data_IF_028236045639
#
_entry.id   IF_028236045639
#
_cell.length_a   1.000
_cell.length_b   1.000
_cell.length_c   1.000
_cell.angle_alpha   90.00
_cell.angle_beta   90.00
_cell.angle_gamma   90.00
#
_symmetry.space_group_name_H-M   'P 1'
#
loop_
_entity.id
_entity.type
_entity.pdbx_description
1 polymer ?
#
# COMPACT_ATOMS: atom_id res chain seq x y z
N UNK A 1 10.15 14.61 -0.14
CA UNK A 1 10.77 15.97 -1.10
C UNK A 1 11.99 15.94 -0.14
N UNK A 2 12.89 16.64 -1.05
CA UNK A 2 14.15 16.77 -0.73
C UNK A 2 13.57 18.52 -1.47
N UNK A 3 13.96 19.66 -1.08
CA UNK A 3 13.65 20.87 -1.55
C UNK A 3 13.84 21.20 -2.44
N UNK A 4 14.53 20.87 -3.22
CA UNK A 4 15.70 20.55 -4.72
C UNK A 4 14.71 20.09 -5.85
N UNK A 5 13.50 18.83 -5.44
CA UNK A 5 13.15 18.47 -5.77
C UNK A 5 10.98 18.44 -5.84
N UNK A 6 11.28 20.09 -5.71
CA UNK A 6 9.75 20.51 -5.54
C UNK A 6 9.74 20.55 -6.71
N UNK A 7 8.07 20.64 -7.18
CA UNK A 7 7.70 21.25 -8.10
C UNK A 7 7.74 22.95 -8.65
N UNK A 8 8.13 23.47 -7.67
CA UNK A 8 8.63 24.88 -7.78
C UNK A 8 10.02 25.07 -8.11
N UNK A 9 11.10 24.20 -7.87
CA UNK A 9 12.01 23.90 -8.70
C UNK A 9 12.22 23.41 -9.87
N UNK A 10 11.35 22.48 -10.13
CA UNK A 10 11.11 22.29 -11.28
C UNK A 10 10.61 23.28 -12.52
N UNK A 11 9.69 24.06 -12.09
CA UNK A 11 8.66 25.24 -12.52
C UNK A 11 10.09 26.21 -13.17
N UNK A 12 10.99 26.99 -12.05
CA UNK A 12 12.21 27.83 -11.81
C UNK A 12 12.93 27.24 -13.24
N UNK A 13 13.25 26.20 -13.69
CA UNK A 13 14.39 25.43 -14.32
C UNK A 13 13.13 25.49 -15.66
N UNK A 14 12.42 25.05 -15.78
CA UNK A 14 11.53 25.31 -17.12
C UNK A 14 11.30 26.46 -17.86
N UNK A 15 11.06 27.14 -16.95
CA UNK A 15 11.20 28.53 -17.19
C UNK A 15 12.68 29.34 -17.71
N UNK A 16 13.64 28.82 -17.53
CA UNK A 16 14.81 28.95 -18.28
C UNK A 16 15.41 27.94 -19.46
N UNK A 17 14.35 27.02 -19.71
CA UNK A 17 14.71 25.82 -20.56
C UNK A 17 14.04 26.46 -22.09
N UNK A 18 14.94 26.36 -23.10
CA UNK A 18 14.80 26.55 -24.50
C UNK A 18 13.37 26.35 -25.07
N UNK A 19 13.40 24.80 -24.83
CA UNK A 19 12.08 24.25 -24.96
C UNK A 19 10.73 23.46 -23.99
N UNK A 20 10.69 24.75 -22.52
CA UNK A 20 10.20 24.19 -21.53
C UNK A 20 8.57 23.75 -21.83
N UNK A 21 8.03 24.95 -22.65
CA UNK A 21 6.94 25.18 -22.98
C UNK A 21 6.46 23.92 -24.35
N UNK A 22 7.15 23.68 -24.92
CA UNK A 22 7.10 22.64 -25.89
C UNK A 22 6.98 21.14 -25.29
N UNK A 23 7.75 21.01 -24.41
CA UNK A 23 7.54 19.75 -23.94
C UNK A 23 6.63 19.60 -22.84
N UNK A 24 5.98 20.63 -21.93
CA UNK A 24 4.81 20.80 -21.29
C UNK A 24 3.44 20.25 -22.19
N UNK A 25 3.77 20.92 -22.96
CA UNK A 25 2.25 20.95 -24.23
C UNK A 25 2.58 19.40 -24.37
N UNK A 26 3.88 18.66 -24.90
CA UNK A 26 3.75 17.41 -25.26
C UNK A 26 3.21 16.28 -24.28
N UNK A 27 3.93 16.66 -23.00
CA UNK A 27 3.38 15.93 -22.25
C UNK A 27 1.80 15.54 -21.52
N UNK A 28 1.58 17.23 -21.74
CA UNK A 28 -0.30 17.30 -21.49
C UNK A 28 -0.89 16.56 -22.55
N UNK A 29 -0.30 17.02 -23.69
CA UNK A 29 -0.99 15.64 -25.26
C UNK A 29 -0.85 14.41 -25.07
N UNK A 30 0.60 13.99 -24.43
CA UNK A 30 0.62 12.33 -24.15
C UNK A 30 -0.19 11.74 -23.28
N UNK A 31 -0.69 12.44 -22.25
CA UNK A 31 -1.04 12.02 -20.92
C UNK A 31 -2.86 12.28 -21.02
N UNK A 32 -3.03 13.25 -21.54
CA UNK A 32 -4.96 13.46 -21.73
C UNK A 32 -5.06 12.63 -23.21
N UNK A 33 -4.73 12.08 -23.78
CA UNK A 33 -4.60 10.97 -24.84
C UNK A 33 -4.69 9.85 -24.32
N UNK A 34 -4.24 9.68 -23.25
CA UNK A 34 -4.15 8.26 -22.33
C UNK A 34 -4.95 8.31 -21.73
N UNK A 35 -5.85 9.48 -21.08
CA UNK A 35 -6.38 9.60 -20.04
C UNK A 35 -7.53 8.75 -20.84
N UNK A 36 -7.82 9.49 -22.05
CA UNK A 36 -9.33 9.57 -22.73
C UNK A 36 -9.87 8.20 -23.52
N UNK A 37 -8.09 7.29 -23.94
CA UNK A 37 -8.17 6.03 -24.08
C UNK A 37 -8.58 5.02 -23.41
N UNK A 38 -7.97 5.79 -21.77
CA UNK A 38 -8.05 4.44 -20.52
C UNK A 38 -6.47 3.54 -20.73
N UNK A 39 -5.19 4.36 -21.44
CA UNK A 39 -4.50 3.91 -21.20
C UNK A 39 -2.93 3.97 -19.86
N UNK A 40 -2.44 2.56 -19.72
CA UNK A 40 -1.85 3.00 -18.14
C UNK A 40 -0.16 3.49 -18.82
N UNK A 41 0.03 3.56 -20.31
CA UNK A 41 1.22 4.10 -20.40
C UNK A 41 0.82 5.32 -21.90
N UNK A 42 2.15 6.02 -21.57
CA UNK A 42 2.23 7.42 -22.47
C UNK A 42 3.01 7.18 -23.58
N UNK A 43 2.96 5.92 -23.81
CA UNK A 43 4.39 5.95 -25.26
C UNK A 43 3.39 5.82 -26.48
N UNK A 44 1.82 5.45 -26.81
CA UNK A 44 0.87 5.56 -28.05
C UNK A 44 0.94 6.81 -28.40
N UNK A 45 1.38 7.00 -29.85
CA UNK A 45 1.67 8.27 -30.43
C UNK A 45 2.97 9.56 -30.38
N UNK A 46 3.49 8.84 -29.14
CA UNK A 46 4.45 9.91 -28.73
C UNK A 46 5.55 10.72 -29.82
N UNK A 47 5.75 9.96 -30.90
CA UNK A 47 6.89 9.62 -31.68
C UNK A 47 6.45 11.02 -32.68
N UNK A 48 4.79 10.52 -32.90
CA UNK A 48 4.56 12.02 -33.90
C UNK A 48 4.49 13.11 -32.98
N UNK A 49 4.23 13.14 -31.64
CA UNK A 49 3.93 14.35 -30.90
C UNK A 49 5.27 15.05 -31.13
N UNK A 50 6.21 14.46 -30.17
CA UNK A 50 7.94 14.56 -30.35
C UNK A 50 8.14 15.53 -32.09
N UNK A 51 7.85 14.70 -32.74
CA UNK A 51 8.44 15.43 -34.17
C UNK A 51 7.06 16.60 -34.87
N UNK A 52 6.02 16.36 -34.34
CA UNK A 52 5.65 17.62 -34.61
C UNK A 52 5.67 18.72 -33.53
N UNK A 53 6.22 18.60 -32.46
CA UNK A 53 6.91 19.64 -31.67
C UNK A 53 8.28 20.37 -32.07
N UNK A 54 8.96 19.59 -33.32
CA UNK A 54 9.99 20.01 -33.63
C UNK A 54 10.95 19.40 -32.87
N UNK A 55 10.99 18.47 -31.82
CA UNK A 55 11.85 18.18 -30.45
C UNK A 55 12.45 17.31 -30.82
N UNK A 56 13.89 17.63 -30.69
CA UNK A 56 14.57 16.32 -30.59
C UNK A 56 15.01 15.72 -29.00
N UNK A 57 15.76 14.16 -29.12
CA UNK A 57 15.71 13.38 -27.84
C UNK A 57 16.86 14.67 -26.63
N UNK A 58 17.58 15.60 -27.51
CA UNK A 58 18.48 15.95 -26.78
C UNK A 58 17.59 17.58 -25.99
N UNK A 59 17.21 18.56 -26.72
CA UNK A 59 15.95 19.07 -26.18
C UNK A 59 15.33 18.97 -25.31
N UNK A 60 14.81 17.40 -25.06
CA UNK A 60 14.49 17.04 -23.84
C UNK A 60 14.76 16.92 -22.50
N UNK A 61 16.32 17.09 -22.74
CA UNK A 61 17.19 16.57 -21.24
C UNK A 61 17.25 17.93 -20.02
N UNK A 62 17.25 17.41 -18.89
CA UNK A 62 16.87 19.01 -17.55
C UNK A 62 17.51 17.91 -16.72
N UNK A 63 18.03 18.73 -15.72
CA UNK A 63 18.37 18.40 -14.35
C UNK A 63 17.84 17.25 -14.02
N UNK A 64 16.58 17.06 -13.72
CA UNK A 64 15.58 15.96 -13.54
C UNK A 64 15.63 14.94 -14.25
N UNK A 65 16.02 14.60 -14.92
CA UNK A 65 16.07 13.64 -16.25
C UNK A 65 15.69 14.28 -17.28
N UNK A 66 15.85 13.37 -18.69
CA UNK A 66 14.77 13.12 -20.10
C UNK A 66 13.47 12.82 -19.96
N UNK A 67 12.88 14.33 -20.56
CA UNK A 67 11.22 14.05 -20.54
C UNK A 67 10.78 12.84 -21.89
N UNK A 68 11.37 13.34 -22.94
CA UNK A 68 11.21 12.21 -24.09
C UNK A 68 11.49 10.34 -23.56
N UNK A 69 12.41 10.07 -23.01
CA UNK A 69 13.12 8.54 -22.60
C UNK A 69 12.10 8.52 -21.37
N UNK A 70 11.52 9.66 -20.33
CA UNK A 70 10.76 9.05 -19.43
C UNK A 70 9.05 8.66 -19.86
N UNK A 71 8.68 9.40 -20.95
CA UNK A 71 7.32 8.91 -21.84
C UNK A 71 7.89 7.12 -22.43
N UNK A 72 8.80 7.51 -23.15
CA UNK A 72 8.80 6.16 -23.75
C UNK A 72 8.49 5.17 -22.68
N UNK A 73 9.30 4.87 -21.41
CA UNK A 73 9.90 4.01 -20.82
C UNK A 73 7.85 3.52 -20.21
N UNK A 74 7.15 4.19 -20.17
CA UNK A 74 5.61 4.09 -20.09
C UNK A 74 5.03 3.83 -18.76
N UNK A 75 6.36 3.59 -17.82
CA UNK A 75 5.91 2.82 -16.40
C UNK A 75 7.37 3.19 -15.44
N UNK A 76 6.86 3.23 -14.13
CA UNK A 76 7.37 3.66 -13.38
C UNK A 76 8.78 3.25 -12.22
N UNK A 77 8.61 1.51 -12.90
CA UNK A 77 9.37 0.85 -12.08
C UNK A 77 11.33 1.05 -12.38
N UNK A 78 11.40 1.73 -12.93
CA UNK A 78 12.84 2.88 -13.41
C UNK A 78 12.69 4.26 -13.74
N UNK A 79 11.85 4.45 -12.90
CA UNK A 79 11.86 6.36 -13.28
C UNK A 79 12.23 6.73 -11.62
N UNK A 80 13.51 7.77 -11.18
CA UNK A 80 13.95 7.82 -10.57
C UNK A 80 12.81 8.98 -9.84
N UNK A 81 12.44 9.43 -8.47
CA UNK A 81 11.85 10.31 -7.58
C UNK A 81 11.48 11.51 -8.42
N UNK A 82 12.76 12.16 -9.08
CA UNK A 82 13.09 13.63 -9.88
C UNK A 82 12.16 13.40 -10.72
N UNK A 83 12.46 12.70 -11.83
CA UNK A 83 11.68 12.23 -13.16
C UNK A 83 10.59 12.06 -13.31
N UNK A 84 9.41 11.79 -11.77
CA UNK A 84 8.00 11.49 -11.86
C UNK A 84 7.64 12.98 -10.98
N UNK A 85 8.57 14.08 -10.44
CA UNK A 85 8.47 15.26 -10.47
C UNK A 85 8.28 16.19 -11.63
N UNK A 86 9.01 15.63 -12.37
CA UNK A 86 8.76 16.07 -13.52
C UNK A 86 7.93 16.42 -14.72
N UNK A 87 7.61 14.80 -14.75
CA UNK A 87 6.83 14.50 -15.61
C UNK A 87 5.10 15.39 -15.12
N UNK A 88 5.32 14.89 -13.60
CA UNK A 88 3.95 15.71 -12.94
C UNK A 88 4.23 17.48 -13.09
N UNK A 89 4.84 18.21 -12.95
CA UNK A 89 4.79 19.51 -12.99
C UNK A 89 4.99 20.13 -14.35
N UNK A 90 5.32 19.18 -15.59
CA UNK A 90 5.46 19.50 -17.12
C UNK A 90 3.73 19.25 -17.44
N UNK A 91 3.07 18.33 -17.16
CA UNK A 91 1.42 18.07 -17.04
C UNK A 91 0.79 19.31 -16.76
N UNK A 92 1.20 19.58 -15.30
CA UNK A 92 0.19 20.70 -14.91
C UNK A 92 0.64 21.46 -15.08
N UNK A 93 1.71 22.07 -15.41
CA UNK A 93 1.86 23.77 -16.23
C UNK A 93 1.79 23.43 -18.18
N UNK A 94 1.65 22.23 -18.63
CA UNK A 94 0.59 22.12 -19.82
C UNK A 94 -0.91 22.52 -19.58
N UNK A 95 -1.52 22.36 -18.68
CA UNK A 95 -2.61 22.47 -17.92
C UNK A 95 -3.06 24.34 -18.03
N UNK A 96 -1.62 24.44 -17.25
CA UNK A 96 -1.20 26.51 -17.31
C UNK A 96 -1.22 27.14 -18.36
N UNK A 97 -1.24 26.35 -19.35
CA UNK A 97 -0.61 26.95 -20.62
C UNK A 97 -1.59 26.61 -21.60
N UNK A 98 -2.94 25.83 -21.11
CA UNK A 98 -3.85 25.81 -21.57
C UNK A 98 -5.73 25.83 -20.91
N UNK A 99 -5.57 26.48 -20.10
CA UNK A 99 -6.51 26.64 -19.02
C UNK A 99 -8.04 26.22 -19.07
N UNK A 100 -8.37 25.55 -18.78
CA UNK A 100 -9.66 25.00 -18.82
C UNK A 100 -10.64 26.76 -18.60
N UNK A 101 -11.39 27.19 -19.66
CA UNK A 101 -12.26 27.99 -19.04
C UNK A 101 -13.82 27.31 -19.03
N UNK A 102 -14.37 27.39 -17.66
CA UNK A 102 -15.89 27.14 -17.09
C UNK A 102 -15.91 26.01 -16.67
N UNK A 103 -16.50 25.45 -15.81
CA UNK A 103 -17.15 23.93 -14.90
C UNK A 103 -16.99 22.64 -15.78
N UNK A 104 -17.23 23.36 -17.04
CA UNK A 104 -17.38 21.67 -17.91
C UNK A 104 -16.18 21.51 -18.31
N UNK A 105 -15.15 22.55 -18.57
CA UNK A 105 -14.31 22.32 -19.19
C UNK A 105 -12.85 21.58 -18.29
N UNK A 106 -13.45 22.32 -16.38
CA UNK A 106 -12.81 22.11 -15.58
C UNK A 106 -12.84 20.54 -14.93
N UNK A 107 -14.01 20.64 -15.47
CA UNK A 107 -14.66 19.01 -14.85
C UNK A 107 -13.92 17.71 -15.47
N UNK A 108 -13.74 17.88 -17.05
CA UNK A 108 -13.23 17.17 -17.57
C UNK A 108 -11.69 16.64 -17.85
N UNK A 109 -10.96 18.13 -17.53
CA UNK A 109 -9.79 18.18 -17.07
C UNK A 109 -9.47 17.44 -15.62
N UNK A 110 -10.05 17.97 -14.31
CA UNK A 110 -10.62 17.09 -13.24
C UNK A 110 -10.45 16.18 -13.22
N UNK A 111 -11.59 15.07 -14.21
CA UNK A 111 -11.27 13.94 -14.06
C UNK A 111 -10.09 13.28 -14.88
N UNK A 112 -9.78 13.49 -16.12
CA UNK A 112 -8.32 13.53 -16.59
C UNK A 112 -7.43 13.09 -15.54
N UNK A 113 -7.19 14.27 -14.60
CA UNK A 113 -5.87 14.12 -14.22
C UNK A 113 -6.05 13.24 -12.94
N UNK A 114 -7.13 13.09 -12.32
CA UNK A 114 -7.48 11.90 -11.20
C UNK A 114 -7.25 10.70 -11.66
N UNK A 115 -7.61 10.85 -13.05
CA UNK A 115 -7.86 9.39 -13.56
C UNK A 115 -5.72 8.98 -14.16
N UNK A 116 -5.19 9.82 -14.20
CA UNK A 116 -3.88 9.97 -14.74
C UNK A 116 -3.07 9.20 -12.85
N UNK A 117 -3.71 10.27 -12.37
CA UNK A 117 -2.90 9.95 -10.69
C UNK A 117 -2.97 8.64 -10.45
N UNK A 118 -4.33 8.01 -10.46
CA UNK A 118 -4.73 6.97 -9.82
C UNK A 118 -4.13 5.76 -10.92
N UNK A 119 -4.07 5.50 -12.03
CA UNK A 119 -3.60 4.64 -13.09
C UNK A 119 -2.22 4.73 -14.11
N UNK A 120 -1.95 5.78 -13.82
CA UNK A 120 -0.52 5.88 -14.18
C UNK A 120 0.63 6.33 -13.35
N UNK A 121 1.60 6.77 -13.35
CA UNK A 121 3.21 7.45 -12.55
C UNK A 121 2.65 8.65 -12.61
N UNK A 122 1.92 9.69 -13.62
CA UNK A 122 2.31 10.74 -13.44
C UNK A 122 1.03 11.50 -12.45
N UNK A 123 0.99 11.92 -11.30
CA UNK A 123 0.35 12.85 -10.61
C UNK A 123 0.47 14.07 -10.42
N UNK A 124 -0.06 15.06 -11.32
CA UNK A 124 -0.31 16.31 -11.59
C UNK A 124 -1.18 17.18 -10.31
N UNK A 125 -0.94 16.27 -9.63
CA UNK A 125 -2.34 17.00 -9.02
C UNK A 125 -1.33 17.60 -7.62
N UNK A 126 -0.10 17.59 -6.79
CA UNK A 126 0.63 17.87 -6.44
C UNK A 126 1.32 18.84 -6.78
N UNK A 127 1.21 19.56 -7.56
CA UNK A 127 1.74 20.59 -8.80
C UNK A 127 0.77 21.83 -9.29
N UNK A 128 -0.13 21.51 -9.40
CA UNK A 128 -1.48 22.17 -9.65
C UNK A 128 -1.29 23.71 -9.03
N UNK A 129 -1.57 23.54 -8.08
CA UNK A 129 -1.20 24.85 -6.97
C UNK A 129 0.14 25.81 -7.66
N UNK A 130 1.20 25.10 -7.58
CA UNK A 130 2.61 25.78 -8.25
C UNK A 130 2.78 26.12 -9.59
N UNK A 131 2.18 25.53 -10.54
CA UNK A 131 1.76 25.88 -11.71
C UNK A 131 0.55 26.91 -12.42
N UNK A 132 -0.78 26.65 -11.54
CA UNK A 132 -1.56 27.57 -11.83
C UNK A 132 -2.23 29.17 -10.69
N UNK A 133 -1.52 28.48 -9.47
CA UNK A 133 -1.56 29.79 -8.87
C UNK A 133 -2.88 29.47 -8.15
N UNK A 134 -3.74 30.71 -8.17
CA UNK A 134 -4.87 31.06 -8.07
C UNK A 134 -6.18 30.76 -8.95
N UNK A 135 -5.52 30.58 -10.21
CA UNK A 135 -6.43 29.81 -11.45
C UNK A 135 -6.49 28.49 -11.04
N UNK A 136 -6.00 27.67 -9.75
CA UNK A 136 -5.99 26.20 -9.69
C UNK A 136 -7.43 26.33 -8.97
N UNK A 137 -8.35 27.55 -8.67
CA UNK A 137 -9.51 27.30 -7.73
C UNK A 137 -10.74 26.65 -8.29
N UNK A 138 -11.09 26.62 -9.74
CA UNK A 138 -12.03 26.02 -9.82
C UNK A 138 -11.60 24.25 -10.52
N UNK A 139 -10.83 23.76 -10.61
CA UNK A 139 -10.11 22.54 -10.73
C UNK A 139 -10.34 21.97 -9.16
N UNK A 140 -10.21 22.75 -8.38
CA UNK A 140 -9.92 22.25 -6.96
C UNK A 140 -11.43 21.82 -6.81
N UNK A 141 -12.57 22.80 -6.80
CA UNK A 141 -13.70 22.68 -7.16
C UNK A 141 -14.39 21.56 -7.98
N UNK A 142 -13.81 21.42 -8.93
CA UNK A 142 -14.16 20.14 -9.97
C UNK A 142 -13.86 18.68 -9.37
N UNK A 143 -12.65 18.66 -8.63
CA UNK A 143 -11.79 17.67 -8.39
C UNK A 143 -12.89 17.05 -6.69
N UNK A 144 -13.29 18.40 -5.86
CA UNK A 144 -14.54 18.27 -4.82
C UNK A 144 -15.52 17.49 -5.43
N UNK A 145 -16.05 17.84 -6.71
CA UNK A 145 -17.21 17.62 -7.23
C UNK A 145 -17.19 16.18 -7.74
N UNK A 146 -16.07 15.66 -8.04
CA UNK A 146 -15.60 14.13 -8.41
C UNK A 146 -15.45 13.05 -7.03
N UNK A 147 -15.24 13.81 -6.10
CA UNK A 147 -14.99 13.02 -5.01
C UNK A 147 -16.37 12.44 -4.33
N UNK A 148 -17.26 13.75 -4.35
CA UNK A 148 -18.54 13.41 -4.25
C UNK A 148 -19.58 12.55 -4.59
N UNK A 149 -19.63 12.47 -6.35
CA UNK A 149 -19.58 11.71 -7.36
C UNK A 149 -19.52 9.91 -7.05
N UNK A 150 -17.79 10.05 -7.01
CA UNK A 150 -17.15 8.85 -6.64
C UNK A 150 -17.89 7.81 -5.51
N UNK A 151 -18.25 8.58 -4.35
CA UNK A 151 -18.75 8.27 -2.71
C UNK A 151 -19.93 7.96 -3.30
N UNK A 152 -20.60 8.37 -3.72
CA UNK A 152 -22.49 7.94 -4.54
C UNK A 152 -22.03 6.90 -5.42
N UNK A 153 -21.07 6.20 -5.93
CA UNK A 153 -20.94 5.52 -6.75
C UNK A 153 -21.20 5.75 -8.41
N UNK A 154 -21.70 7.40 -8.65
CA UNK A 154 -22.00 8.20 -10.15
C UNK A 154 -20.81 8.00 -10.91
N UNK A 155 -19.64 7.12 -10.28
CA UNK A 155 -18.11 7.46 -11.51
C UNK A 155 -17.60 6.30 -11.33
N UNK A 156 -17.87 4.97 -12.05
CA UNK A 156 -17.55 3.54 -11.81
C UNK A 156 -16.34 3.23 -11.89
N UNK A 157 -15.98 4.19 -13.43
CA UNK A 157 -14.28 4.06 -13.81
C UNK A 157 -13.48 5.05 -12.84
N UNK A 158 -13.64 5.78 -12.23
CA UNK A 158 -12.43 6.11 -11.41
C UNK A 158 -12.66 5.38 -9.51
N UNK A 159 -13.96 5.10 -9.38
CA UNK A 159 -13.92 4.33 -8.23
C UNK A 159 -13.74 4.95 -7.38
N UNK A 160 -13.60 4.28 -6.11
CA UNK A 160 -13.00 4.31 -5.14
C UNK A 160 -11.50 4.84 -4.62
N UNK A 161 -10.85 3.81 -5.58
CA UNK A 161 -9.50 4.70 -5.49
C UNK A 161 -9.15 5.95 -6.24
N UNK A 162 -9.89 6.55 -6.98
CA UNK A 162 -9.76 7.62 -7.46
C UNK A 162 -10.36 8.82 -6.31
N UNK A 163 -11.24 8.45 -5.79
CA UNK A 163 -12.22 9.36 -4.40
C UNK A 163 -10.86 9.61 -3.56
N UNK A 164 -9.70 8.48 -3.20
CA UNK A 164 -8.77 8.59 -2.81
C UNK A 164 -8.11 9.42 -2.36
N UNK A 165 -7.30 9.23 -4.00
CA UNK A 165 -5.97 10.14 -4.51
C UNK A 165 -6.70 11.70 -4.62
N UNK A 166 -8.25 11.76 -4.81
CA UNK A 166 -8.69 13.18 -4.89
C UNK A 166 -8.23 13.68 -3.92
N UNK A 167 -8.95 13.07 -2.69
CA UNK A 167 -9.31 13.65 -1.45
C UNK A 167 -7.34 14.16 -1.10
N UNK A 168 -6.72 13.24 -1.02
CA UNK A 168 -5.31 12.98 -0.85
C UNK A 168 -4.73 14.49 -1.19
N UNK A 169 -5.23 14.33 -2.16
CA UNK A 169 -4.76 15.58 -3.32
C UNK A 169 -5.21 16.88 -2.98
N UNK A 170 -6.49 17.00 -2.46
CA UNK A 170 -7.21 18.48 -1.87
C UNK A 170 -6.37 18.93 -0.37
N UNK A 171 -6.34 17.98 0.85
CA UNK A 171 -5.63 17.55 1.72
C UNK A 171 -4.19 18.09 1.88
N UNK A 172 -3.37 17.32 0.86
CA UNK A 172 -1.92 18.10 0.29
C UNK A 172 -1.80 19.22 -0.17
N UNK A 173 -2.99 20.30 -0.88
CA UNK A 173 -3.19 21.37 -1.34
C UNK A 173 -3.07 22.76 -0.33
N UNK A 174 -1.92 23.27 -0.13
CA UNK A 174 -1.97 24.97 0.60
C UNK A 174 -3.08 25.67 -0.16
N UNK A 175 -3.69 25.51 -1.36
CA UNK A 175 -5.03 26.67 -1.27
C UNK A 175 -5.72 27.07 -0.60
N UNK A 176 -6.21 27.94 -0.28
CA UNK A 176 -7.33 27.96 0.46
C UNK A 176 -8.83 27.42 -0.24
N UNK A 177 -8.90 27.67 -1.68
CA UNK A 177 -9.92 26.95 -2.14
C UNK A 177 -10.06 25.69 -1.56
N UNK A 178 -8.74 24.73 -2.37
CA UNK A 178 -8.99 23.14 -2.13
C UNK A 178 -8.92 22.75 -0.47
N UNK A 179 -8.51 23.55 0.56
CA UNK A 179 -8.91 23.54 2.04
C UNK A 179 -10.59 23.64 2.31
N UNK A 180 -10.78 24.43 1.96
CA UNK A 180 -11.96 25.09 1.87
C UNK A 180 -13.28 24.10 1.74
N UNK A 181 -13.20 23.49 -0.11
CA UNK A 181 -13.49 22.24 -0.42
C UNK A 181 -13.56 20.42 0.23
N UNK A 182 -12.44 20.67 0.97
CA UNK A 182 -11.92 19.47 1.86
C UNK A 182 -12.49 19.34 2.97
N UNK A 183 -12.84 20.77 3.36
CA UNK A 183 -13.81 20.41 4.40
C UNK A 183 -15.20 20.37 4.52
N UNK A 184 -15.94 21.04 3.49
CA UNK A 184 -16.97 20.87 3.30
C UNK A 184 -17.31 19.29 2.75
N UNK A 185 -16.70 18.51 2.48
CA UNK A 185 -16.97 16.90 1.90
C UNK A 185 -16.64 16.45 2.99
N UNK A 186 -15.73 16.59 4.00
CA UNK A 186 -16.12 16.23 5.48
C UNK A 186 -17.08 15.40 5.95
N UNK A 187 -18.43 16.49 5.61
CA UNK A 187 -19.57 15.90 6.18
C UNK A 187 -20.48 15.01 5.32
N UNK A 188 -19.99 15.55 3.49
CA UNK A 188 -20.81 14.64 2.49
C UNK A 188 -20.76 13.53 2.70
N UNK A 189 -18.76 13.17 2.71
CA UNK A 189 -19.01 11.80 1.88
C UNK A 189 -18.95 10.52 2.88
N UNK A 190 -19.06 9.45 2.56
CA UNK A 190 -19.78 8.39 3.19
C UNK A 190 -18.40 7.07 3.93
N UNK A 191 -17.70 7.15 2.96
CA UNK A 191 -16.47 6.40 2.59
C UNK A 191 -15.67 6.97 3.91
N UNK A 192 -15.67 6.06 4.80
CA UNK A 192 -14.37 6.18 6.11
C UNK A 192 -13.22 6.32 6.01
N UNK A 193 -12.87 6.58 4.83
CA UNK A 193 -10.98 6.05 4.31
C UNK A 193 -11.11 8.06 3.93
N UNK A 194 -11.73 7.89 2.80
CA UNK A 194 -11.83 9.30 2.01
C UNK A 194 -12.14 10.57 3.49
N UNK A 195 -13.12 10.45 4.31
CA UNK A 195 -13.51 11.05 5.70
C UNK A 195 -12.54 11.52 6.53
N UNK A 196 -12.10 10.10 6.68
CA UNK A 196 -10.68 10.24 7.90
C UNK A 196 -9.48 11.18 6.94
N UNK A 197 -9.02 11.17 6.11
CA UNK A 197 -8.33 11.72 5.00
C UNK A 197 -8.59 13.14 5.10
N UNK A 198 -9.71 13.30 5.04
CA UNK A 198 -10.01 14.79 4.58
C UNK A 198 -10.05 15.78 6.27
N UNK A 199 -10.57 15.07 7.23
CA UNK A 199 -10.48 15.56 8.92
C UNK A 199 -9.17 15.71 8.75
N UNK A 200 -8.14 15.22 8.69
CA UNK A 200 -6.78 15.66 8.90
C UNK A 200 -6.39 16.89 8.16
N UNK A 201 -6.96 17.15 7.60
CA UNK A 201 -6.55 18.05 6.56
C UNK A 201 -7.23 19.65 7.23
N UNK A 202 -8.16 19.28 7.90
CA UNK A 202 -8.68 20.50 8.93
C UNK A 202 -8.24 20.25 10.34
N UNK A 203 -7.36 19.77 10.89
CA UNK A 203 -6.64 19.73 11.87
C UNK A 203 -5.66 20.25 11.71
N UNK A 204 -5.58 21.84 11.88
CA UNK A 204 -4.45 22.91 11.95
C UNK A 204 -3.15 22.04 11.79
N UNK A 205 -2.42 21.97 11.25
CA UNK A 205 -1.44 21.10 11.16
C UNK A 205 -0.67 20.66 12.31
N UNK A 206 -1.22 19.58 13.30
CA UNK A 206 -0.07 19.16 14.20
C UNK A 206 1.39 19.46 14.19
N UNK A 207 2.08 20.47 14.87
CA UNK A 207 3.32 20.79 13.90
C UNK A 207 4.43 19.78 14.39
N UNK A 208 4.85 19.00 13.94
CA UNK A 208 5.78 17.75 13.46
C UNK A 208 6.32 17.88 15.29
N UNK A 209 5.85 17.34 15.86
CA UNK A 209 6.68 17.24 17.38
C UNK A 209 7.82 17.98 17.21
N UNK A 210 7.97 19.01 17.84
CA UNK A 210 9.46 19.95 17.93
C UNK A 210 9.88 18.55 18.86
N UNK A 211 11.25 18.20 18.48
CA UNK A 211 11.71 16.87 19.48
C UNK A 211 11.76 17.63 20.90
N UNK A 212 11.80 17.05 21.70
CA UNK A 212 11.09 17.49 23.00
C UNK A 212 12.70 18.32 23.71
N UNK A 213 12.75 18.72 23.74
CA UNK A 213 13.74 19.83 24.52
C UNK A 213 14.36 18.78 25.34
N UNK A 214 15.73 18.60 25.86
CA UNK A 214 16.08 17.94 27.04
C UNK A 214 16.24 19.16 28.04
N UNK A 215 14.93 18.97 29.08
CA UNK A 215 15.04 19.77 29.77
C UNK A 215 13.87 19.59 30.44
N UNK A 216 14.04 18.51 31.89
CA UNK A 216 12.73 18.26 32.46
C UNK A 216 12.99 17.21 33.60
N UNK A 217 13.95 17.35 34.15
CA UNK A 217 14.13 16.37 35.70
C UNK A 217 13.26 16.29 36.45
N UNK A 218 13.28 15.36 37.41
CA UNK A 218 12.39 15.84 38.84
C UNK A 218 10.92 15.33 39.02
N UNK A 219 10.73 14.38 38.48
CA UNK A 219 9.79 14.44 40.34
C UNK A 219 9.43 12.86 40.78
N UNK A 220 10.47 12.68 41.85
CA UNK A 220 10.43 11.37 42.95
C UNK A 220 8.68 11.24 43.65
N UNK A 221 8.14 10.11 43.77
CA UNK A 221 6.77 9.73 44.63
C UNK A 221 6.44 8.30 44.31
N UNK A 222 7.12 7.44 45.90
CA UNK A 222 6.89 6.62 45.99
C UNK A 222 5.37 5.68 46.17
N UNK A 223 5.20 4.29 46.19
CA UNK A 223 4.76 3.55 47.25
C UNK A 223 3.59 2.88 46.74
N UNK A 224 3.70 1.73 47.26
CA UNK A 224 2.80 0.39 47.51
C UNK A 224 2.09 -0.61 46.50
N UNK A 225 2.68 -1.82 46.52
CA UNK A 225 2.35 -3.01 46.75
C UNK A 225 1.20 -3.63 46.17
N UNK A 226 1.23 -4.91 45.26
CA UNK A 226 0.77 -5.93 45.53
C UNK A 226 -0.25 -6.68 44.20
N UNK A 227 -0.27 -6.92 43.27
CA UNK A 227 -0.99 -7.61 42.49
C UNK A 227 0.06 -8.06 41.10
N UNK A 228 0.90 -8.53 41.06
CA UNK A 228 1.90 -8.47 39.84
C UNK A 228 1.67 -9.87 38.56
N UNK A 229 0.42 -9.00 38.42
CA UNK A 229 0.00 -8.86 36.59
C UNK A 229 0.79 -8.04 35.68
N UNK A 230 1.98 -8.43 35.01
CA UNK A 230 2.14 -8.39 34.01
C UNK A 230 1.63 -7.00 33.37
N UNK A 231 2.54 -5.47 34.54
CA UNK A 231 2.14 -4.26 34.18
C UNK A 231 3.53 -4.02 33.32
N UNK A 232 3.49 -3.33 32.64
CA UNK A 232 4.32 -2.66 31.48
C UNK A 232 5.57 -1.45 32.33
N UNK A 233 6.38 -1.99 33.24
CA UNK A 233 7.39 -1.61 33.43
C UNK A 233 7.98 -0.51 32.32
N UNK A 234 7.65 1.22 32.63
CA UNK A 234 7.61 2.21 31.35
C UNK A 234 9.07 2.69 31.83
N UNK A 235 9.43 2.12 31.00
CA UNK A 235 11.32 2.75 31.36
C UNK A 235 11.06 4.11 30.02
N UNK A 236 11.42 5.04 30.06
CA UNK A 236 11.30 6.22 29.43
C UNK A 236 11.70 6.13 27.92
N UNK A 237 12.88 4.94 27.81
CA UNK A 237 13.50 4.69 26.27
C UNK A 237 12.28 4.20 25.34
N UNK A 238 12.42 5.19 24.45
CA UNK A 238 11.44 4.62 23.15
C UNK A 238 11.10 3.32 22.61
N UNK A 239 11.59 2.31 23.59
CA UNK A 239 11.25 0.69 22.95
C UNK A 239 10.00 0.80 22.43
N UNK A 240 9.81 0.06 21.26
CA UNK A 240 8.73 -0.37 20.47
C UNK A 240 8.64 -2.47 20.52
N UNK A 241 7.44 -2.43 21.76
CA UNK A 241 7.01 -3.55 22.16
C UNK A 241 5.37 -4.51 21.07
N UNK A 242 6.13 -5.20 20.31
CA UNK A 242 5.41 -6.00 19.48
C UNK A 242 4.97 -7.44 19.58
N UNK A 243 3.72 -7.79 20.49
CA UNK A 243 3.48 -9.22 20.83
C UNK A 243 2.95 -10.10 19.34
N UNK A 244 3.23 -11.47 19.87
CA UNK A 244 2.37 -12.27 18.46
C UNK A 244 3.08 -13.48 18.98
N UNK A 245 2.91 -14.59 17.92
CA UNK A 245 3.61 -16.03 17.61
C UNK A 245 4.66 -16.13 17.03
N UNK A 246 5.79 -16.95 17.76
CA UNK A 246 7.31 -17.60 16.97
C UNK A 246 6.53 -18.40 15.62
N UNK A 247 7.08 -18.12 14.63
CA UNK A 247 6.46 -18.92 13.20
C UNK A 247 7.80 -18.71 12.94
N UNK A 248 8.67 -20.80 12.39
CA UNK A 248 9.43 -20.88 11.85
C UNK A 248 9.83 -20.04 10.43
N UNK A 249 11.22 -20.08 10.53
CA UNK A 249 11.98 -18.59 9.44
C UNK A 249 11.48 -19.22 7.98
N UNK A 250 11.51 -18.21 7.05
CA UNK A 250 11.04 -18.51 6.12
C UNK A 250 12.05 -19.42 4.70
N UNK A 251 11.34 -20.73 4.43
CA UNK A 251 12.75 -21.99 3.93
C UNK A 251 12.52 -20.69 2.66
N UNK A 252 14.22 -21.57 2.06
CA UNK A 252 14.32 -21.33 0.63
C UNK A 252 13.93 -22.05 -0.50
N UNK A 253 13.34 -21.09 -1.35
CA UNK A 253 12.62 -21.82 -2.59
C UNK A 253 12.66 -22.88 -2.89
N UNK A 254 13.99 -23.27 -2.54
CA UNK A 254 14.66 -24.96 -3.04
C UNK A 254 13.99 -26.00 -2.26
N UNK A 255 13.94 -25.58 -0.76
CA UNK A 255 13.75 -26.68 0.02
C UNK A 255 12.33 -26.48 0.14
N UNK A 256 11.73 -25.61 -0.30
CA UNK A 256 10.05 -25.61 0.17
C UNK A 256 9.53 -26.39 -0.80
N UNK A 257 10.43 -26.66 -2.25
CA UNK A 257 9.73 -27.45 -3.59
C UNK A 257 10.28 -28.50 -2.86
N UNK A 258 11.37 -29.34 -2.94
CA UNK A 258 11.49 -30.20 -2.23
C UNK A 258 10.38 -30.98 -1.21
N UNK A 259 10.44 -29.66 -0.33
CA UNK A 259 9.34 -30.45 0.74
C UNK A 259 7.96 -30.39 0.70
N UNK A 260 7.45 -29.94 -0.84
CA UNK A 260 6.38 -29.61 -1.07
C UNK A 260 5.76 -31.32 -2.06
N UNK A 261 7.16 -31.38 -3.18
CA UNK A 261 7.03 -32.77 -3.56
C UNK A 261 7.11 -33.51 -3.03
N UNK A 262 7.81 -33.87 -1.86
CA UNK A 262 7.64 -35.23 -1.05
C UNK A 262 6.62 -35.50 -0.14
N UNK A 263 5.47 -34.10 -0.07
CA UNK A 263 4.39 -34.11 0.73
C UNK A 263 4.65 -33.87 2.50
N UNK A 264 6.01 -33.71 2.79
CA UNK A 264 6.85 -33.63 4.28
C UNK A 264 5.99 -32.25 4.45
N UNK A 265 5.67 -31.14 3.57
CA UNK A 265 5.30 -29.75 3.94
C UNK A 265 3.91 -30.17 4.52
N UNK A 266 3.30 -31.10 3.71
CA UNK A 266 1.63 -31.10 4.00
C UNK A 266 1.58 -31.85 5.47
N UNK A 267 2.44 -33.11 5.53
CA UNK A 267 2.43 -33.55 7.06
C UNK A 267 2.56 -32.82 8.13
N UNK A 268 4.09 -32.23 7.95
CA UNK A 268 4.45 -30.42 8.63
C UNK A 268 3.20 -29.53 9.61
N UNK A 269 2.42 -29.56 8.18
CA UNK A 269 1.11 -28.55 8.23
C UNK A 269 0.01 -29.09 9.45
N UNK A 270 -0.21 -30.29 9.20
CA UNK A 270 -1.55 -31.38 9.27
C UNK A 270 -0.97 -31.07 11.02
N UNK A 271 0.45 -31.73 11.22
CA UNK A 271 0.56 -32.25 12.37
C UNK A 271 0.87 -30.98 13.48
N UNK A 272 1.15 -29.55 12.80
CA UNK A 272 0.79 -28.87 13.61
C UNK A 272 -0.42 -28.11 13.80
N UNK A 273 -1.32 -28.17 12.99
CA UNK A 273 -2.77 -28.05 12.95
C UNK A 273 -3.60 -28.76 13.97
N UNK A 274 -2.94 -29.76 14.33
CA UNK A 274 -3.53 -31.14 15.05
C UNK A 274 -2.82 -30.37 16.66
N UNK A 275 -1.66 -30.29 16.84
CA UNK A 275 -1.11 -29.77 17.81
C UNK A 275 -1.86 -28.80 18.71
N UNK A 276 -2.26 -28.02 17.58
CA UNK A 276 -2.85 -26.41 17.81
C UNK A 276 -4.12 -26.30 18.55
N UNK A 277 -5.05 -27.70 17.97
CA UNK A 277 -6.28 -27.89 18.21
C UNK A 277 -6.18 -28.93 19.49
N UNK A 278 -5.62 -30.02 19.47
CA UNK A 278 -5.73 -30.69 20.38
C UNK A 278 -4.64 -30.71 21.65
N UNK A 279 -3.74 -30.28 21.15
CA UNK A 279 -3.03 -30.08 22.64
C UNK A 279 -3.08 -28.05 22.99
N UNK A 280 -3.34 -27.68 22.26
CA UNK A 280 -3.73 -26.14 22.51
C UNK A 280 -2.21 -25.24 22.26
N UNK A 281 -1.61 -26.49 21.57
CA UNK A 281 0.03 -25.58 21.64
C UNK A 281 -0.22 -24.48 20.94
N UNK A 282 0.90 -23.60 21.50
CA UNK A 282 0.92 -22.25 21.12
C UNK A 282 2.39 -21.90 21.47
N UNK A 283 3.01 -20.70 20.80
CA UNK A 283 4.24 -20.07 20.98
C UNK A 283 4.02 -18.74 21.10
N UNK A 284 3.42 -17.99 22.11
CA UNK A 284 3.38 -16.54 21.87
C UNK A 284 4.90 -16.25 22.34
N UNK A 285 5.35 -14.64 21.33
CA UNK A 285 6.37 -14.20 21.61
C UNK A 285 6.83 -12.60 21.97
N UNK A 286 7.22 -12.21 21.97
CA UNK A 286 7.19 -11.05 22.42
C UNK A 286 8.54 -10.15 21.59
N UNK A 287 8.51 -8.60 21.07
CA UNK A 287 9.71 -8.29 20.51
C UNK A 287 9.96 -6.97 21.07
N UNK A 288 10.91 -6.58 21.63
CA UNK A 288 11.24 -5.66 21.44
C UNK A 288 12.26 -5.20 20.97
N UNK A 289 11.94 -4.22 20.39
CA UNK A 289 12.74 -3.16 19.30
C UNK A 289 13.79 -1.95 20.16
N UNK A 290 14.83 -1.66 20.37
CA UNK A 290 15.32 -0.80 20.72
C UNK A 290 16.64 -0.28 20.38
N UNK A 291 17.55 0.64 20.79
CA UNK A 291 18.76 1.44 20.01
C UNK A 291 19.65 0.62 19.73
N UNK A 292 19.43 -0.30 20.67
CA UNK A 292 21.41 -1.49 20.46
C UNK A 292 21.01 -2.94 20.29
N UNK A 293 19.71 -3.05 20.31
CA UNK A 293 19.27 -4.20 19.61
C UNK A 293 18.05 -4.56 19.65
N UNK A 294 17.92 -6.16 19.14
CA UNK A 294 16.00 -6.51 19.64
C UNK A 294 16.14 -8.20 20.16
N UNK A 295 15.53 -7.76 21.36
CA UNK A 295 14.74 -8.56 22.24
C UNK A 295 13.78 -9.43 21.67
N UNK A 296 13.85 -10.86 21.52
CA UNK A 296 12.95 -11.67 21.49
C UNK A 296 12.96 -12.64 22.91
N UNK A 297 11.69 -12.16 23.57
CA UNK A 297 10.72 -13.23 24.43
C UNK A 297 10.30 -14.24 24.20
N UNK A 298 10.31 -15.39 23.76
CA UNK A 298 9.31 -17.03 23.44
C UNK A 298 8.80 -17.41 24.83
N UNK A 299 7.73 -17.76 24.63
CA UNK A 299 7.10 -19.23 25.56
C UNK A 299 6.47 -19.97 24.38
N UNK A 300 6.69 -21.10 24.93
CA UNK A 300 5.98 -22.60 24.48
C UNK A 300 5.10 -23.17 25.46
N UNK A 301 4.07 -23.11 24.63
CA UNK A 301 2.66 -23.40 25.85
C UNK A 301 1.77 -24.67 25.22
N UNK A 302 1.94 -25.94 26.26
CA UNK A 302 1.07 -26.71 25.84
C UNK A 302 0.02 -26.52 26.92
N UNK A 303 -0.91 -27.09 26.47
CA UNK A 303 -2.35 -27.02 27.11
C UNK A 303 -2.47 -26.05 28.41
N UNK A 304 -1.95 -24.87 28.06
CA UNK A 304 -2.33 -23.70 29.01
C UNK A 304 -0.81 -23.39 29.90
N UNK A 305 -0.24 -24.33 30.04
CA UNK A 305 0.92 -24.51 30.50
C UNK A 305 2.19 -24.38 30.03
N UNK A 306 3.08 -23.38 30.52
CA UNK A 306 4.43 -22.73 30.25
C UNK A 306 5.64 -24.03 30.17
N UNK A 307 5.72 -24.78 29.24
CA UNK A 307 6.76 -25.66 28.77
C UNK A 307 8.40 -25.02 29.29
N UNK A 308 8.27 -24.43 28.18
CA UNK A 308 10.10 -23.85 27.93
C UNK A 308 9.66 -21.93 28.02
N UNK A 309 10.40 -21.71 28.31
CA UNK A 309 10.65 -19.48 28.31
C UNK A 309 12.32 -19.64 27.63
N UNK A 310 12.22 -19.16 26.54
CA UNK A 310 13.73 -18.54 26.27
C UNK A 310 13.74 -17.28 25.93
N UNK A 311 14.57 -16.42 26.13
CA UNK A 311 14.85 -14.88 25.71
C UNK A 311 16.09 -14.58 24.46
N UNK A 312 16.25 -14.25 23.78
CA UNK A 312 17.12 -14.03 22.76
C UNK A 312 17.37 -12.01 22.26
N UNK A 313 18.21 -12.12 22.68
CA UNK A 313 19.14 -10.91 22.55
C UNK A 313 19.94 -10.84 21.05
N UNK A 314 19.25 -9.72 19.66
CA UNK A 314 20.30 -9.78 18.74
C UNK A 314 20.59 -8.07 18.32
N UNK A 315 22.40 -8.21 18.88
CA UNK A 315 22.38 -6.74 19.02
C UNK A 315 22.60 -6.49 17.06
N UNK A 316 22.24 -4.93 16.82
CA UNK A 316 22.03 -4.34 15.56
C UNK A 316 22.99 -4.87 14.55
N UNK A 317 24.33 -4.74 15.19
CA UNK A 317 25.43 -4.86 14.47
C UNK A 317 25.32 -6.24 13.97
N UNK A 318 24.65 -7.46 14.42
CA UNK A 318 24.64 -8.73 14.19
C UNK A 318 23.05 -9.40 13.72
N UNK A 319 22.22 -8.16 13.03
CA UNK A 319 21.09 -8.08 12.16
C UNK A 319 21.27 -8.38 10.94
N UNK A 320 21.34 -8.96 10.47
CA UNK A 320 21.74 -9.05 8.45
C UNK A 320 20.75 -8.30 8.12
N UNK A 321 19.52 -8.95 8.27
CA UNK A 321 17.96 -8.40 7.60
C UNK A 321 16.51 -8.04 9.12
N UNK A 322 16.37 -7.39 9.07
CA UNK A 322 15.16 -6.70 9.53
C UNK A 322 13.95 -6.47 8.53
N UNK A 323 13.06 -7.75 7.86
CA UNK A 323 11.78 -6.80 7.04
C UNK A 323 10.69 -7.40 7.80
N UNK A 324 9.83 -6.45 7.15
CA UNK A 324 7.99 -7.28 7.37
C UNK A 324 7.80 -8.13 6.03
N UNK A 325 7.07 -9.07 6.12
CA UNK A 325 6.76 -10.29 5.16
C UNK A 325 5.36 -10.04 4.93
N UNK A 326 4.76 -9.95 4.39
CA UNK A 326 2.82 -10.42 3.97
C UNK A 326 3.26 -11.69 3.58
N UNK A 327 3.53 -12.49 3.91
CA UNK A 327 2.75 -14.14 3.34
C UNK A 327 1.72 -14.24 3.04
N UNK A 328 2.08 -14.58 1.54
CA UNK A 328 1.18 -14.95 0.46
C UNK A 328 -0.01 -14.12 0.33
N UNK A 329 -0.07 -12.94 -0.24
CA UNK A 329 -1.37 -12.25 0.13
C UNK A 329 -2.30 -12.57 -0.75
N UNK A 330 -1.95 -14.01 -1.66
CA UNK A 330 -3.03 -14.19 -2.66
C UNK A 330 -2.97 -15.57 -2.42
N UNK A 331 -2.92 -16.71 -1.28
CA UNK A 331 -2.89 -17.45 -1.12
C UNK A 331 -4.44 -18.25 -0.76
N UNK A 332 -5.30 -17.62 -0.28
CA UNK A 332 -6.83 -17.85 0.07
C UNK A 332 -7.38 -17.76 -1.38
N UNK A 333 -7.03 -16.73 -2.19
CA UNK A 333 -7.59 -16.47 -3.86
C UNK A 333 -7.11 -17.95 -4.46
N UNK A 334 -5.78 -18.62 -4.47
CA UNK A 334 -5.77 -19.28 -4.90
C UNK A 334 -6.10 -20.85 -5.02
N UNK A 335 -6.14 -20.80 -2.88
CA UNK A 335 -6.85 -22.16 -2.65
C UNK A 335 -8.33 -22.36 -3.14
N UNK A 336 -8.68 -21.05 -2.99
CA UNK A 336 -10.58 -21.06 -3.20
C UNK A 336 -10.83 -21.38 -5.19
N UNK A 337 -9.52 -20.65 -6.15
CA UNK A 337 -10.08 -21.15 -7.77
C UNK A 337 -9.46 -22.58 -7.53
N UNK A 338 -8.80 -22.77 -6.79
CA UNK A 338 -8.05 -24.80 -6.93
C UNK A 338 -9.45 -25.51 -6.46
N UNK A 339 -9.84 -24.71 -5.25
CA UNK A 339 -11.51 -25.81 -4.69
C UNK A 339 -12.46 -25.55 -5.43
N UNK A 340 -12.37 -24.54 -6.30
CA UNK A 340 -13.81 -24.12 -7.10
C UNK A 340 -13.60 -25.21 -8.43
N UNK A 341 -12.38 -24.97 -9.11
CA UNK A 341 -11.96 -25.85 -10.00
C UNK A 341 -12.07 -27.13 -9.54
N UNK A 342 -11.56 -27.87 -8.48
CA UNK A 342 -11.86 -29.31 -8.33
C UNK A 342 -12.87 -29.63 -8.09
N UNK A 343 -14.22 -28.96 -7.23
CA UNK A 343 -15.52 -28.84 -6.98
C UNK A 343 -15.97 -29.02 -8.53
N UNK A 344 -15.98 -27.79 -9.55
CA UNK A 344 -16.25 -28.57 -10.36
C UNK A 344 -16.02 -29.39 -11.58
N UNK A 345 -14.75 -29.75 -11.34
CA UNK A 345 -14.41 -31.04 -12.17
C UNK A 345 -15.10 -32.08 -11.70
N UNK A 346 -15.21 -32.44 -10.39
CA UNK A 346 -16.11 -33.75 -9.68
C UNK A 346 -17.36 -33.60 -9.75
N UNK A 347 -17.82 -32.49 -9.33
CA UNK A 347 -19.24 -32.67 -9.71
C UNK A 347 -19.70 -32.50 -10.60
N UNK A 348 -19.43 -31.70 -11.81
CA UNK A 348 -19.61 -31.80 -13.69
C UNK A 348 -19.81 -33.29 -13.40
N UNK A 349 -18.42 -33.83 -13.73
CA UNK A 349 -18.13 -35.56 -14.04
C UNK A 349 -19.45 -36.34 -13.05
N UNK A 350 -20.09 -36.29 -11.85
CA UNK A 350 -20.83 -36.74 -11.03
C UNK A 350 -22.35 -36.64 -11.58
N UNK A 351 -22.49 -35.39 -12.33
CA UNK A 351 -23.46 -34.94 -12.89
C UNK A 351 -23.86 -35.62 -13.89
N UNK A 352 -22.73 -35.77 -15.24
CA UNK A 352 -22.80 -36.57 -16.31
C UNK A 352 -23.05 -37.96 -15.83
N UNK A 353 -21.96 -38.66 -15.26
CA UNK A 353 -22.20 -40.28 -14.92
C UNK A 353 -23.77 -40.54 -14.82
N UNK A 354 -24.23 -39.34 -13.76
CA UNK A 354 -25.77 -40.00 -13.03
C UNK A 354 -26.40 -39.82 -13.72
N UNK A 355 -26.75 -38.69 -14.86
CA UNK A 355 -27.48 -38.60 -16.07
C UNK A 355 -27.70 -39.48 -17.16
N UNK A 356 -26.36 -39.95 -17.15
CA UNK A 356 -26.20 -41.16 -18.18
C UNK A 356 -26.61 -42.84 -17.45
N UNK A 357 -26.29 -42.99 -16.15
CA UNK A 357 -27.25 -43.54 -15.44
C UNK A 357 -28.62 -43.44 -15.16
N UNK A 358 -28.88 -42.42 -15.17
CA UNK A 358 -30.27 -42.27 -14.76
C UNK A 358 -30.60 -42.06 -12.98
N UNK A 359 -29.53 -42.18 -12.62
CA UNK A 359 -29.78 -41.87 -11.18
C UNK A 359 -29.70 -40.72 -10.37
N UNK A 360 -30.56 -40.70 -9.50
CA UNK A 360 -30.87 -39.30 -8.92
C UNK A 360 -29.60 -38.93 -7.93
N UNK A 361 -29.19 -40.04 -7.25
CA UNK A 361 -28.45 -40.07 -6.23
C UNK A 361 -26.94 -39.49 -6.36
N UNK A 362 -26.53 -39.86 -7.75
CA UNK A 362 -25.45 -39.44 -8.71
C UNK A 362 -25.17 -37.90 -8.76
N UNK A 363 -26.64 -37.73 -9.30
CA UNK A 363 -26.88 -36.18 -9.84
C UNK A 363 -26.55 -35.63 -8.60
N UNK A 364 -27.82 -35.58 -7.82
CA UNK A 364 -27.78 -35.10 -5.86
C UNK A 364 -26.16 -35.03 -5.68
N UNK A 365 -25.42 -35.80 -5.78
CA UNK A 365 -24.26 -36.10 -4.96
C UNK A 365 -23.08 -34.84 -5.72
N UNK A 366 -23.37 -34.92 -7.36
CA UNK A 366 -22.96 -34.55 -7.84
C UNK A 366 -23.03 -32.86 -7.92
N UNK A 367 -24.37 -31.74 -7.61
CA UNK A 367 -24.92 -31.02 -7.46
C UNK A 367 -24.31 -30.54 -6.27
N UNK A 368 -24.05 -31.17 -5.18
CA UNK A 368 -23.49 -30.78 -3.58
C UNK A 368 -22.24 -30.60 -3.58
N UNK A 369 -21.06 -31.96 -4.28
CA UNK A 369 -19.80 -31.32 -4.36
C UNK A 369 -19.76 -30.04 -5.34
N UNK A 370 -20.28 -29.84 -6.37
CA UNK A 370 -20.01 -29.19 -6.94
C UNK A 370 -20.37 -27.54 -6.07
N UNK A 371 -21.41 -27.24 -5.06
CA UNK A 371 -21.84 -26.12 -4.41
C UNK A 371 -20.67 -26.32 -3.35
N UNK A 372 -20.43 -27.45 -3.03
CA UNK A 372 -19.17 -27.73 -1.79
C UNK A 372 -18.14 -26.56 -2.14
N UNK A 373 -17.35 -27.02 -3.22
CA UNK A 373 -16.44 -26.36 -3.89
C UNK A 373 -16.61 -24.81 -4.35
N UNK A 374 -17.12 -24.41 -4.89
CA UNK A 374 -17.86 -22.98 -5.24
C UNK A 374 -18.06 -22.05 -3.18
N UNK A 375 -18.63 -22.49 -2.30
CA UNK A 375 -18.51 -22.16 -0.64
C UNK A 375 -17.79 -22.46 -0.43
N UNK A 376 -16.59 -23.14 -0.75
CA UNK A 376 -15.20 -23.23 -0.10
C UNK A 376 -14.23 -21.87 -0.68
N UNK A 377 -14.64 -22.09 -2.09
CA UNK A 377 -13.29 -20.67 -2.57
C UNK A 377 -13.97 -19.18 -2.33
N UNK A 378 -15.64 -18.98 -1.57
CA UNK A 378 -16.40 -18.04 -1.25
C UNK A 378 -15.54 -17.26 0.37
N UNK A 379 -15.42 -18.56 0.75
CA UNK A 379 -15.41 -18.82 2.60
C UNK A 379 -13.84 -18.26 2.70
N UNK A 380 -12.81 -18.60 1.28
CA UNK A 380 -11.51 -18.76 1.49
C UNK A 380 -11.57 -17.20 1.36
N UNK A 381 -12.10 -16.84 0.05
CA UNK A 381 -11.90 -15.11 -0.10
C UNK A 381 -11.89 -14.09 0.87
N UNK A 382 -13.33 -14.74 1.76
CA UNK A 382 -13.45 -13.60 2.65
C UNK A 382 -12.39 -14.06 3.60
N UNK A 383 -12.23 -14.88 4.07
CA UNK A 383 -11.16 -15.16 5.05
C UNK A 383 -9.52 -14.62 4.86
N UNK A 384 -9.09 -14.28 3.77
CA UNK A 384 -8.56 -13.21 3.29
C UNK A 384 -8.91 -11.45 4.17
N UNK A 385 -10.09 -11.31 3.88
CA UNK A 385 -10.25 -9.92 4.65
C UNK A 385 -10.17 -10.12 6.07
N UNK A 386 -10.29 -11.10 6.46
CA UNK A 386 -10.60 -11.63 8.41
C UNK A 386 -8.48 -11.19 8.11
N UNK A 387 -8.30 -11.66 7.56
CA UNK A 387 -6.23 -11.70 7.75
C UNK A 387 -5.93 -10.24 7.70
N UNK A 388 -6.59 -9.16 6.56
CA UNK A 388 -5.80 -8.22 6.32
C UNK A 388 -5.53 -7.10 7.19
N UNK A 389 -3.95 -6.92 7.60
CA UNK A 389 -3.87 -6.17 8.11
C UNK A 389 -2.81 -6.54 9.46
N UNK A 390 -2.91 -8.40 9.23
CA UNK A 390 -1.50 -8.82 10.02
C UNK A 390 -0.43 -9.24 8.91
N UNK A 391 1.10 -9.34 9.79
CA UNK A 391 2.09 -9.78 8.93
C UNK A 391 3.10 -9.93 9.83
N UNK A 392 4.19 -10.44 9.29
CA UNK A 392 5.33 -11.25 10.00
C UNK A 392 6.38 -10.09 10.05
N UNK A 393 7.05 -10.29 11.01
CA UNK A 393 8.44 -9.77 11.16
C UNK A 393 9.28 -10.90 11.27
N UNK A 394 10.25 -10.91 10.38
CA UNK A 394 11.35 -11.68 9.80
C UNK A 394 12.51 -11.19 10.62
N UNK A 395 13.22 -11.74 11.16
CA UNK A 395 14.78 -11.30 11.66
C UNK A 395 15.84 -12.54 11.17
N UNK A 396 16.24 -11.56 10.63
CA UNK A 396 17.69 -12.36 10.40
C UNK A 396 19.14 -12.64 10.50
N UNK A 397 19.54 -12.86 11.83
CA UNK A 397 20.86 -12.23 12.20
C UNK A 397 21.99 -13.25 11.23
N UNK A 398 23.14 -12.63 11.44
CA UNK A 398 24.23 -12.66 10.79
C UNK A 398 24.99 -14.57 11.19
N UNK A 399 24.88 -14.49 12.25
CA UNK A 399 25.19 -16.05 12.84
C UNK A 399 23.64 -16.33 13.94
N UNK A 400 23.55 -17.65 13.23
CA UNK A 400 22.37 -18.62 14.02
C UNK A 400 20.86 -18.36 13.41
N UNK A 401 20.39 -19.39 14.11
CA UNK A 401 18.27 -19.35 13.17
C UNK A 401 18.22 -18.02 12.91
N UNK A 402 17.40 -17.71 11.75
CA UNK A 402 16.65 -16.57 11.56
C UNK A 402 15.13 -17.06 12.38
N UNK A 403 14.81 -15.69 13.09
CA UNK A 403 13.38 -15.84 14.21
C UNK A 403 12.39 -15.10 13.27
N UNK A 404 11.08 -15.52 13.34
CA UNK A 404 9.59 -14.71 12.93
C UNK A 404 8.87 -14.47 13.79
N UNK A 405 8.44 -13.27 14.26
CA UNK A 405 7.15 -13.52 14.82
C UNK A 405 5.95 -12.68 13.92
N UNK A 406 4.88 -13.76 13.73
CA UNK A 406 3.57 -13.60 13.03
C UNK A 406 2.33 -13.04 13.52
N UNK A 407 1.42 -12.77 13.12
CA UNK A 407 -0.09 -12.24 13.51
C UNK A 407 0.66 -10.77 13.97
N UNK A 408 1.67 -10.38 13.80
CA UNK A 408 1.69 -9.00 13.92
C UNK A 408 0.85 -7.54 13.28
N UNK A 409 0.36 -6.58 13.97
CA UNK A 409 0.28 -5.42 12.85
C UNK A 409 0.83 -4.59 12.23
N UNK A 410 0.04 -4.62 10.98
CA UNK A 410 1.22 -3.97 9.46
C UNK A 410 1.61 -2.69 10.04
N UNK A 411 1.27 -1.81 10.56
CA UNK A 411 1.84 -0.46 11.03
C UNK A 411 2.54 -0.50 12.41
N UNK A 412 1.81 -0.89 13.58
CA UNK A 412 3.03 -1.56 14.11
C UNK A 412 4.56 -1.78 14.04
N UNK A 413 4.07 -2.89 13.20
CA UNK A 413 5.91 -3.81 12.36
C UNK A 413 6.36 -2.61 11.97
N UNK A 414 6.17 -1.62 10.94
CA UNK A 414 6.24 -0.46 10.60
C UNK A 414 7.24 0.45 11.10
N UNK A 415 6.40 0.69 12.57
CA UNK A 415 6.73 1.82 13.52
C UNK A 415 8.39 1.05 14.30
N UNK A 416 7.95 -0.15 14.36
CA UNK A 416 8.77 -0.68 15.52
C UNK A 416 10.11 -0.73 14.38
N UNK A 417 10.05 -1.07 13.15
CA UNK A 417 11.08 -1.52 11.95
C UNK A 417 12.00 -0.09 11.57
N UNK A 418 10.80 0.66 11.90
CA UNK A 418 11.41 2.11 11.49
C UNK A 418 12.57 2.72 12.76
N UNK A 419 12.62 2.24 13.60
CA UNK A 419 13.63 2.43 14.93
C UNK A 419 15.03 1.89 14.58
N UNK A 420 14.80 0.21 13.84
CA UNK A 420 16.34 0.35 14.07
C UNK A 420 16.77 0.91 12.68
N UNK A 421 18.38 1.22 13.15
CA UNK A 421 19.06 1.81 12.42
C UNK A 421 19.04 1.30 10.91
N UNK A 422 19.25 1.87 9.60
CA UNK A 422 18.99 0.88 8.46
C UNK A 422 20.96 0.25 8.02
N UNK A 423 20.61 -0.93 8.30
CA UNK A 423 21.91 -1.49 8.23
C UNK A 423 22.56 -1.48 6.31
#
# INVERSE_FOLDING_TARGET
MTPEHSPYAVLDELAGHPRGDDLARVVHTAAFAAADERRTTLEGGLAELVDRAGLSVADAETRFGNVVRALERGTSEGAGSATRVLLATLLARGVALSPPDGPEAEGRVAEALVWLATYTSVDALTALDAALGERAAGLWRSIAALVRRADQGALPQLGRAGAIIAAAALRGSPSPDARAEAAALVDDVRDPIVRSLLRDALSPARRPSRAPSAGGAAQEGAGATGDERWAPERDGGATARLAGELSPPPRGPVALVLLAATGILLVMHVLRLAGRFLLRYRRPAALEVGPKGVTVRSRTELFGRTLKERETYIPVEALLRATREVRYPRLALYAGLVALGLGTYLGVSLLVDGARAGSPELLGMGALVFAFGAALDFGLSHLETATRGRCRVVLVPRKGPGVALAGIERDAADLALGKLPRA
#
